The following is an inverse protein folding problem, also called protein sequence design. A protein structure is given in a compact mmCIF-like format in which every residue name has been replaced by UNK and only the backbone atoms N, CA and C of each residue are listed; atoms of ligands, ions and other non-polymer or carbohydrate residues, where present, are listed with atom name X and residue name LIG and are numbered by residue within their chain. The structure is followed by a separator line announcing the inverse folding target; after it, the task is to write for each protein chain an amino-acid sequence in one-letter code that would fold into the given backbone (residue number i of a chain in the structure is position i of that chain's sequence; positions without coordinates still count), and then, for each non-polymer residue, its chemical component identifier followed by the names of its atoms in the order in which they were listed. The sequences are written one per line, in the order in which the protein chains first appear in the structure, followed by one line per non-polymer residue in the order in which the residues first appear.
data_IF_991292002417
#
_entry.id   IF_991292002417
#
_cell.length_a   1.000
_cell.length_b   1.000
_cell.length_c   1.000
_cell.angle_alpha   90.00
_cell.angle_beta   90.00
_cell.angle_gamma   90.00
#
_symmetry.space_group_name_H-M   'P 1'
#
loop_
_entity.id
_entity.type
_entity.pdbx_description
1 polymer ?
#
# COMPACT_ATOMS: atom_id res chain seq x y z
N UNK A 1 1.68 -30.31 30.61
CA UNK A 1 1.73 -29.04 30.26
C UNK A 1 3.14 -28.78 30.40
N UNK A 2 3.82 -28.49 29.25
CA UNK A 2 5.29 -27.86 29.42
C UNK A 2 5.17 -26.55 29.08
N UNK A 3 5.46 -26.09 30.40
CA UNK A 3 5.26 -24.09 30.35
C UNK A 3 6.12 -23.69 30.13
N UNK A 4 7.55 -24.21 29.72
CA UNK A 4 8.36 -23.25 28.63
C UNK A 4 7.70 -23.19 27.18
N UNK A 5 7.26 -24.16 26.57
CA UNK A 5 6.84 -24.17 25.26
C UNK A 5 5.23 -22.91 25.90
N UNK A 6 4.75 -22.73 26.60
CA UNK A 6 3.72 -22.60 26.46
C UNK A 6 3.93 -20.84 26.58
N UNK A 7 5.01 -20.70 27.80
CA UNK A 7 6.11 -19.45 27.76
C UNK A 7 6.62 -18.78 26.27
N UNK A 8 7.40 -19.53 25.86
CA UNK A 8 7.49 -19.24 24.50
C UNK A 8 7.13 -18.77 23.49
N UNK A 9 5.60 -19.84 23.09
CA UNK A 9 4.28 -19.32 22.54
C UNK A 9 3.30 -18.46 22.93
N UNK A 10 3.34 -17.85 23.98
CA UNK A 10 3.05 -16.46 24.48
C UNK A 10 3.65 -14.99 24.10
N UNK A 11 4.81 -15.39 24.56
CA UNK A 11 5.98 -14.52 23.86
C UNK A 11 5.80 -13.89 22.51
N UNK A 12 5.84 -15.00 21.63
CA UNK A 12 5.81 -14.93 19.95
C UNK A 12 5.01 -14.15 19.69
N UNK A 13 3.18 -14.81 20.59
CA UNK A 13 1.99 -14.14 19.97
C UNK A 13 1.62 -12.57 20.44
N UNK A 14 2.73 -12.15 21.44
CA UNK A 14 2.19 -10.87 22.05
C UNK A 14 3.50 -10.10 20.96
N UNK A 15 4.62 -10.90 20.39
CA UNK A 15 5.47 -9.91 19.67
C UNK A 15 4.52 -10.00 18.14
N UNK A 16 3.84 -11.34 17.50
CA UNK A 16 3.49 -10.61 16.44
C UNK A 16 2.01 -9.86 16.52
N UNK A 17 1.11 -10.09 17.32
CA UNK A 17 0.27 -8.40 17.56
C UNK A 17 0.50 -7.95 17.56
N UNK A 18 1.62 -7.10 18.59
CA UNK A 18 2.06 -5.73 18.55
C UNK A 18 3.18 -5.25 17.43
N UNK A 19 2.98 -6.13 16.11
CA UNK A 19 4.04 -6.05 15.09
C UNK A 19 5.41 -6.00 15.70
N UNK A 20 6.10 -6.40 16.53
CA UNK A 20 7.38 -6.34 16.49
C UNK A 20 8.33 -7.41 15.97
N UNK A 21 7.84 -8.53 15.75
CA UNK A 21 8.03 -9.56 15.01
C UNK A 21 8.04 -9.44 13.32
N UNK A 22 6.84 -8.76 13.22
CA UNK A 22 6.96 -8.47 11.75
C UNK A 22 7.77 -7.28 11.10
N UNK A 23 8.07 -6.31 12.00
CA UNK A 23 8.66 -5.15 11.83
C UNK A 23 11.03 -5.78 11.73
N UNK A 24 10.73 -6.97 12.69
CA UNK A 24 12.25 -7.40 12.68
C UNK A 24 12.32 -8.31 11.38
N UNK A 25 10.78 -8.79 10.65
CA UNK A 25 11.69 -9.50 10.00
C UNK A 25 11.61 -8.55 8.34
N UNK A 26 11.07 -7.78 8.33
CA UNK A 26 10.77 -6.78 7.27
C UNK A 26 12.04 -6.01 7.79
N UNK A 27 13.00 -5.59 8.51
CA UNK A 27 14.18 -5.19 8.27
C UNK A 27 15.33 -6.22 8.24
N UNK A 28 15.13 -7.66 8.62
CA UNK A 28 16.10 -8.58 7.88
C UNK A 28 15.70 -8.71 6.53
N UNK A 29 14.83 -8.63 6.09
CA UNK A 29 14.35 -9.05 4.32
C UNK A 29 15.27 -7.16 4.10
N UNK A 30 15.02 -6.58 4.32
CA UNK A 30 15.72 -5.43 3.52
C UNK A 30 17.64 -5.47 3.66
N UNK A 31 17.84 -5.77 5.16
CA UNK A 31 19.35 -6.13 5.24
C UNK A 31 19.86 -7.12 3.90
N UNK A 32 19.03 -8.10 3.69
CA UNK A 32 19.46 -9.34 2.90
C UNK A 32 19.02 -8.65 1.80
N UNK A 33 18.05 -7.99 0.87
CA UNK A 33 18.05 -7.19 -0.21
C UNK A 33 19.00 -6.41 -0.73
N UNK A 34 19.77 -6.00 0.67
CA UNK A 34 20.61 -4.40 0.24
C UNK A 34 22.01 -5.68 0.02
N UNK A 35 22.17 -6.93 1.21
CA UNK A 35 23.77 -7.26 1.19
C UNK A 35 23.74 -8.63 -0.60
N UNK A 36 22.14 -8.19 -1.01
CA UNK A 36 22.46 -9.02 -2.24
C UNK A 36 22.54 -8.35 -3.62
N UNK A 37 22.33 -6.65 -2.96
CA UNK A 37 22.48 -5.93 -4.01
C UNK A 37 23.83 -5.61 -4.70
N UNK A 38 23.95 -5.78 -6.01
CA UNK A 38 25.32 -5.83 -6.73
C UNK A 38 24.97 -4.19 -7.12
N UNK A 39 26.07 -3.01 -6.81
CA UNK A 39 25.95 -1.71 -6.99
C UNK A 39 26.45 -1.79 -8.67
N UNK A 40 26.50 -2.72 -9.14
CA UNK A 40 27.07 -2.70 -10.61
C UNK A 40 25.81 -3.09 -11.54
N UNK A 41 24.54 -3.85 -10.87
CA UNK A 41 23.38 -3.69 -11.55
C UNK A 41 22.81 -2.24 -11.72
N UNK A 42 22.49 -1.74 -13.17
CA UNK A 42 21.56 -0.91 -13.17
C UNK A 42 19.99 -1.00 -13.01
N UNK A 43 19.49 -0.58 -11.70
CA UNK A 43 18.66 -1.11 -11.51
C UNK A 43 17.62 -0.41 -12.41
N UNK A 44 16.96 -1.46 -12.77
CA UNK A 44 15.61 -1.15 -14.35
C UNK A 44 14.48 0.18 -13.88
N UNK A 45 14.42 1.17 -14.21
CA UNK A 45 14.01 2.08 -13.54
C UNK A 45 12.81 2.11 -13.71
N UNK A 46 11.88 2.02 -12.63
CA UNK A 46 10.66 1.34 -12.26
C UNK A 46 10.29 2.43 -12.74
N UNK A 47 9.19 1.79 -13.59
CA UNK A 47 8.12 2.75 -14.89
C UNK A 47 7.35 3.82 -13.90
N UNK A 48 6.92 4.97 -14.35
CA UNK A 48 6.51 5.90 -13.75
C UNK A 48 4.77 5.32 -13.02
N UNK A 49 4.36 4.76 -13.99
CA UNK A 49 2.69 4.14 -13.68
C UNK A 49 2.83 2.79 -12.36
N UNK A 50 4.11 2.23 -12.24
CA UNK A 50 4.27 1.72 -11.32
C UNK A 50 4.89 2.47 -9.69
N UNK A 51 5.26 3.36 -9.94
CA UNK A 51 4.95 4.37 -8.99
C UNK A 51 4.20 4.67 -8.23
N UNK A 52 3.16 5.46 -9.74
CA UNK A 52 1.78 6.16 -8.73
C UNK A 52 0.90 4.93 -8.17
N UNK A 53 1.12 3.81 -8.66
CA UNK A 53 0.80 2.49 -8.32
C UNK A 53 0.44 2.39 -6.80
N UNK A 54 2.05 2.30 -6.83
CA UNK A 54 2.37 1.85 -5.36
C UNK A 54 2.26 2.71 -4.21
N UNK A 55 2.10 4.29 -4.56
CA UNK A 55 1.84 5.42 -3.42
C UNK A 55 0.43 4.90 -3.19
N UNK A 56 -0.79 4.33 -4.12
CA UNK A 56 -2.01 4.43 -3.98
C UNK A 56 -2.00 3.05 -3.33
N UNK A 57 -1.13 2.22 -3.06
CA UNK A 57 -1.48 1.12 -2.51
C UNK A 57 -0.67 1.62 -0.86
N UNK A 58 0.32 2.14 -1.17
CA UNK A 58 1.28 2.33 0.36
C UNK A 58 0.47 3.28 1.24
N UNK A 59 -0.84 4.44 0.47
CA UNK A 59 -1.73 5.50 1.30
C UNK A 59 -3.05 4.22 1.71
N UNK A 60 -3.26 3.43 1.04
CA UNK A 60 -4.12 2.46 1.84
C UNK A 60 -3.63 1.76 2.32
N UNK A 61 -2.62 1.08 2.70
CA UNK A 61 -2.23 0.15 3.94
C UNK A 61 -1.33 0.56 4.67
N UNK A 62 -1.15 2.50 4.77
CA UNK A 62 -1.13 3.18 5.84
C UNK A 62 -2.01 3.52 6.49
N UNK A 63 -3.22 3.68 5.46
CA UNK A 63 -4.60 4.19 6.02
C UNK A 63 -5.03 2.58 7.18
N UNK A 64 -5.27 2.27 6.65
CA UNK A 64 -5.95 0.93 7.13
C UNK A 64 -4.76 0.06 8.39
N UNK A 65 -3.62 0.80 8.59
CA UNK A 65 -3.25 0.01 9.88
C UNK A 65 -2.19 -0.94 9.34
N UNK A 66 -1.95 -1.03 8.08
CA UNK A 66 -1.05 -2.33 7.69
C UNK A 66 -0.08 -2.04 7.40
N UNK A 67 1.06 -1.61 8.27
CA UNK A 67 2.43 -0.84 8.60
C UNK A 67 3.52 -2.26 8.05
N UNK A 68 2.96 -3.24 8.34
CA UNK A 68 4.12 -3.90 7.94
C UNK A 68 4.17 -4.38 6.31
N UNK A 69 3.05 -4.45 5.79
CA UNK A 69 2.70 -4.75 4.27
C UNK A 69 3.58 -3.57 3.80
N UNK A 70 2.94 -2.18 4.21
CA UNK A 70 3.45 -1.02 3.34
C UNK A 70 5.06 -0.89 3.45
N UNK A 71 6.01 -1.55 4.40
CA UNK A 71 7.10 -1.50 4.70
C UNK A 71 8.20 -2.66 4.17
N UNK A 72 7.52 -3.95 3.66
CA UNK A 72 7.35 -4.53 3.05
C UNK A 72 7.56 -4.27 1.57
N UNK A 73 6.41 -3.57 0.88
CA UNK A 73 6.12 -3.10 -0.37
C UNK A 73 7.26 -2.05 -0.71
N UNK A 74 7.39 -1.08 0.10
CA UNK A 74 8.16 0.07 -0.52
C UNK A 74 9.72 -0.24 -0.44
N UNK A 75 10.07 -1.65 0.08
CA UNK A 75 11.48 -2.05 -0.12
C UNK A 75 11.43 -2.86 -0.96
N UNK A 76 10.54 -3.90 -1.21
CA UNK A 76 10.65 -4.76 -2.57
C UNK A 76 10.22 -4.13 -3.80
N UNK A 77 9.50 -3.11 -3.86
CA UNK A 77 9.21 -2.09 -4.96
C UNK A 77 10.30 -1.28 -5.91
N UNK A 78 11.05 -0.97 -4.80
CA UNK A 78 12.26 0.53 -4.86
C UNK A 78 11.48 1.23 -4.58
N UNK A 79 10.30 1.86 -3.92
CA UNK A 79 10.02 2.81 -3.77
C UNK A 79 10.65 4.10 -2.98
N UNK A 80 10.73 5.59 -3.96
CA UNK A 80 11.65 6.56 -3.32
C UNK A 80 11.01 6.93 -1.82
N UNK A 81 12.08 7.15 -1.39
CA UNK A 81 12.59 7.83 0.11
C UNK A 81 12.87 9.48 0.04
N UNK A 82 11.88 10.37 0.12
CA UNK A 82 11.00 10.37 0.93
C UNK A 82 9.73 10.24 -0.09
N UNK A 83 8.58 9.79 0.17
CA UNK A 83 7.37 9.55 -0.82
C UNK A 83 6.52 10.39 -1.56
N UNK A 84 6.66 10.32 -2.62
CA UNK A 84 6.41 11.64 -3.75
C UNK A 84 4.81 12.13 -3.29
N UNK A 85 4.43 11.99 -2.28
CA UNK A 85 3.10 12.95 -2.03
C UNK A 85 1.85 12.84 -2.14
N UNK A 86 0.90 12.67 -1.58
CA UNK A 86 -0.26 12.69 -1.78
C UNK A 86 -0.73 14.25 -3.06
N UNK A 87 -0.77 14.95 -2.77
CA UNK A 87 -1.22 16.07 -3.58
C UNK A 87 -0.31 15.44 -5.63
N UNK A 88 0.75 15.21 -5.15
CA UNK A 88 1.35 15.04 -6.73
C UNK A 88 0.62 13.81 -6.98
N UNK A 89 0.13 12.71 -6.18
CA UNK A 89 -0.15 11.39 -6.74
C UNK A 89 -2.00 11.70 -7.45
N UNK A 90 -2.26 12.72 -6.59
CA UNK A 90 -3.77 13.23 -6.94
C UNK A 90 -3.59 13.85 -8.08
N UNK A 91 -2.23 15.34 -8.37
CA UNK A 91 -2.29 15.79 -9.49
C UNK A 91 -2.37 15.11 -11.00
N UNK A 92 -1.06 14.16 -11.13
CA UNK A 92 -0.86 12.95 -11.95
C UNK A 92 -2.37 12.43 -12.72
N UNK A 93 -2.87 11.47 -11.70
CA UNK A 93 -4.26 10.68 -11.75
C UNK A 93 -5.63 11.79 -12.03
N UNK A 94 -5.69 13.01 -12.10
CA UNK A 94 -6.17 13.91 -11.75
C UNK A 94 -7.76 13.83 -10.94
N UNK A 95 -7.25 13.36 -9.96
CA UNK A 95 -8.68 13.18 -8.70
C UNK A 95 -8.30 14.16 -8.56
N UNK A 96 -9.84 14.99 -8.19
CA UNK A 96 -10.46 15.98 -7.44
C UNK A 96 -10.87 15.48 -6.26
N UNK A 97 -10.34 16.27 -5.42
CA UNK A 97 -10.36 15.86 -3.88
C UNK A 97 -11.24 16.93 -2.75
N UNK A 98 -12.59 16.83 -2.26
CA UNK A 98 -13.53 17.32 -1.27
C UNK A 98 -12.65 17.10 0.03
N UNK A 99 -13.21 17.70 0.98
CA UNK A 99 -13.23 17.56 2.36
C UNK A 99 -13.47 16.41 2.73
N UNK A 100 -13.89 15.78 2.63
CA UNK A 100 -14.11 14.34 2.55
C UNK A 100 -13.90 12.94 1.81
N UNK A 101 -13.04 13.37 0.91
CA UNK A 101 -12.24 12.78 0.47
C UNK A 101 -10.66 12.33 0.42
N UNK A 102 -10.48 13.86 1.19
CA UNK A 102 -9.20 14.31 1.47
C UNK A 102 -8.85 13.55 2.83
N UNK A 103 -9.73 12.72 3.64
CA UNK A 103 -9.66 11.81 4.74
C UNK A 103 -9.82 11.00 4.71
N UNK A 104 -10.24 9.99 3.57
CA UNK A 104 -9.69 8.56 3.28
C UNK A 104 -8.38 8.40 1.86
N UNK A 105 -8.28 7.16 1.85
CA UNK A 105 -6.97 6.89 0.64
C UNK A 105 -8.05 7.78 -0.76
N UNK A 106 -6.83 7.73 -1.55
CA UNK A 106 -7.20 8.46 -3.13
C UNK A 106 -7.86 7.00 -4.14
N UNK A 107 -7.53 5.66 -3.37
CA UNK A 107 -7.63 4.31 -4.04
C UNK A 107 -9.37 4.37 -3.55
N UNK A 108 -9.98 5.28 -2.88
CA UNK A 108 -11.14 4.64 -2.32
C UNK A 108 -12.47 5.77 -3.11
N UNK A 109 -11.20 7.04 -3.55
CA UNK A 109 -12.27 7.97 -4.59
C UNK A 109 -11.97 7.43 -5.68
N UNK A 110 -11.54 7.12 -6.36
CA UNK A 110 -10.76 6.12 -7.62
C UNK A 110 -11.87 5.01 -7.51
N UNK A 111 -12.72 4.34 -6.72
CA UNK A 111 -13.46 3.02 -6.90
C UNK A 111 -14.92 3.41 -6.82
N UNK A 112 -14.89 4.66 -5.78
CA UNK A 112 -16.59 5.49 -6.20
C UNK A 112 -16.88 6.22 -6.63
N UNK A 113 -15.93 7.25 -7.99
CA UNK A 113 -15.88 7.19 -9.28
C UNK A 113 -16.48 6.47 -10.37
N UNK A 114 -15.89 5.21 -10.35
CA UNK A 114 -15.78 4.37 -11.25
C UNK A 114 -17.09 3.61 -11.24
N UNK A 115 -17.39 3.40 -9.81
CA UNK A 115 -18.54 2.47 -9.26
C UNK A 115 -20.08 3.36 -9.39
N UNK A 116 -20.18 4.66 -9.41
CA UNK A 116 -20.99 5.74 -9.55
C UNK A 116 -20.84 5.39 -11.20
N UNK A 117 -20.34 5.70 -12.00
CA UNK A 117 -20.06 5.92 -13.28
C UNK A 117 -20.91 4.90 -14.52
N UNK A 118 -20.66 3.51 -13.08
CA UNK A 118 -21.04 2.30 -13.95
C UNK A 118 -22.49 1.96 -14.05
N UNK A 119 -23.48 2.70 -12.35
CA UNK A 119 -24.56 2.51 -12.14
C UNK A 119 -25.39 3.92 -13.47
N UNK A 120 -24.45 5.24 -13.39
CA UNK A 120 -25.22 6.08 -14.48
C UNK A 120 -25.35 5.41 -16.16
N UNK A 121 -24.18 4.59 -16.27
CA UNK A 121 -23.91 4.53 -17.73
C UNK A 121 -24.93 3.01 -17.81
N UNK A 122 -25.48 2.45 -16.99
CA UNK A 122 -27.17 0.97 -16.78
C UNK A 122 -27.62 1.65 -16.83
N UNK A 123 -28.23 3.09 -16.49
CA UNK A 123 -29.85 3.31 -16.41
C UNK A 123 -30.03 4.47 -17.65
N UNK A 124 -28.62 4.94 -18.04
CA UNK A 124 -29.07 5.03 -19.56
C UNK A 124 -29.39 4.30 -20.50
N UNK A 125 -28.94 3.09 -20.36
CA UNK A 125 -29.40 2.01 -21.52
C UNK A 125 -30.46 1.17 -20.99
N UNK A 126 -31.00 1.31 -19.88
CA UNK A 126 -32.18 1.12 -19.59
C UNK A 126 -33.14 2.19 -20.08
N UNK A 127 -33.34 3.41 -20.29
CA UNK A 127 -33.96 4.39 -20.23
C UNK A 127 -34.26 4.78 -21.86
N UNK A 128 -33.31 4.01 -22.85
CA UNK A 128 -33.97 4.14 -24.42
C UNK A 128 -34.22 3.36 -25.13
N UNK A 129 -34.76 2.44 -24.09
CA UNK A 129 -35.60 1.36 -25.00
C UNK A 129 -37.70 1.40 -24.68
N UNK A 130 -37.95 2.39 -24.79
CA UNK A 130 -39.20 2.79 -24.44
C UNK A 130 -39.87 3.93 -25.85
#
# INVERSE_FOLDING_TARGET
MNTLEDLRSAVKQTLEQNGALAATRAKLRADIFKTLEDPSEVKPRIPHENLLINELILEYLNYNNLHCAASVLSVESGQPTPSLGRAFVAEQLNIHEDDKTRQVPLLYSLLSHFATNSKMARRTLSNGTN
#
